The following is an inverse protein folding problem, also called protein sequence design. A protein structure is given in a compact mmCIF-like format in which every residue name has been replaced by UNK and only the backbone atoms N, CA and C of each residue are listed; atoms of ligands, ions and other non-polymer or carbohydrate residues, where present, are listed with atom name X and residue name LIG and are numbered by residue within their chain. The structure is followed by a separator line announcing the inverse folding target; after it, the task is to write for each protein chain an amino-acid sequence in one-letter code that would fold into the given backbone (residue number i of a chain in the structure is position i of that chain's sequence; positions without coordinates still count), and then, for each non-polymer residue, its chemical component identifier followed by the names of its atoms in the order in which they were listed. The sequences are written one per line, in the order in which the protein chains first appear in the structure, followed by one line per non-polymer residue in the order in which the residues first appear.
data_IF_139398015812
#
_entry.id   IF_139398015812
#
_cell.length_a   1.000
_cell.length_b   1.000
_cell.length_c   1.000
_cell.angle_alpha   90.00
_cell.angle_beta   90.00
_cell.angle_gamma   90.00
#
_symmetry.space_group_name_H-M   'P 1'
#
loop_
_entity.id
_entity.type
_entity.pdbx_description
1 polymer ?
#
# COMPACT_ATOMS: atom_id res chain seq x y z
N UNK A 1 -3.18 9.18 -24.07
CA UNK A 1 -3.10 9.61 -22.78
C UNK A 1 -3.94 9.39 -21.75
N UNK A 2 -4.90 7.99 -22.39
CA UNK A 2 -6.31 8.17 -21.04
C UNK A 2 -5.81 6.96 -20.27
N UNK A 3 -4.94 5.37 -21.04
CA UNK A 3 -4.66 4.49 -20.20
C UNK A 3 -3.89 4.33 -18.46
N UNK A 4 -3.12 5.53 -18.56
CA UNK A 4 -2.37 5.65 -17.42
C UNK A 4 -3.53 5.50 -16.38
N UNK A 5 -4.32 6.78 -16.62
CA UNK A 5 -5.41 6.61 -15.44
C UNK A 5 -5.80 5.95 -14.47
N UNK A 6 -6.39 4.69 -15.72
CA UNK A 6 -7.15 3.32 -15.23
C UNK A 6 -6.34 2.28 -14.72
N UNK A 7 -5.17 2.39 -14.38
CA UNK A 7 -4.33 1.32 -13.37
C UNK A 7 -3.98 1.90 -12.14
N UNK A 8 -3.98 2.90 -11.51
CA UNK A 8 -4.11 3.13 -10.10
C UNK A 8 -5.27 3.73 -8.76
N UNK A 9 -6.37 3.56 -9.99
CA UNK A 9 -7.50 4.17 -8.95
C UNK A 9 -8.23 3.29 -7.74
N UNK A 10 -7.65 1.83 -8.14
CA UNK A 10 -8.06 1.14 -7.51
C UNK A 10 -7.62 0.74 -6.11
N UNK A 11 -7.14 1.50 -5.04
CA UNK A 11 -6.10 1.37 -3.74
C UNK A 11 -7.76 1.17 -2.86
N UNK A 12 -8.28 2.30 -2.61
CA UNK A 12 -9.91 2.73 -2.58
C UNK A 12 -11.21 2.62 -3.47
N UNK A 13 -11.16 2.35 -4.71
CA UNK A 13 -11.69 1.91 -5.75
C UNK A 13 -12.91 1.17 -5.21
N UNK A 14 -12.81 0.28 -4.81
CA UNK A 14 -13.92 -0.60 -4.46
C UNK A 14 -14.60 -0.35 -3.14
N UNK A 15 -13.87 0.45 -2.51
CA UNK A 15 -14.88 1.27 -0.97
C UNK A 15 -15.30 2.66 -1.60
N UNK A 16 -14.49 3.08 -2.67
CA UNK A 16 -15.46 4.27 -2.98
C UNK A 16 -16.28 3.86 -4.23
N UNK A 17 -16.57 2.74 -4.75
CA UNK A 17 -17.37 1.94 -5.20
C UNK A 17 -18.63 1.57 -4.43
N UNK A 18 -18.69 1.44 -3.17
CA UNK A 18 -19.81 1.13 -2.36
C UNK A 18 -19.52 2.39 -1.57
N UNK A 19 -19.26 3.50 -1.37
CA UNK A 19 -19.79 4.70 -0.73
C UNK A 19 -20.27 5.51 -1.55
N UNK A 20 -20.10 5.27 -3.22
CA UNK A 20 -21.06 5.87 -4.40
C UNK A 20 -22.29 4.86 -4.43
N UNK A 21 -22.26 4.04 -3.84
CA UNK A 21 -23.26 2.67 -3.86
C UNK A 21 -24.05 3.01 -2.65
N UNK A 22 -23.64 3.63 -1.77
CA UNK A 22 -24.55 3.94 -0.14
C UNK A 22 -24.92 5.24 0.06
N UNK A 23 -24.37 6.02 -0.86
CA UNK A 23 -24.14 7.80 -0.77
C UNK A 23 -23.73 8.22 0.98
N UNK A 24 -22.70 7.37 1.37
CA UNK A 24 -22.36 7.93 2.61
C UNK A 24 -20.65 7.83 2.57
N UNK A 25 -20.13 9.02 3.21
CA UNK A 25 -18.60 8.80 3.57
C UNK A 25 -17.96 7.73 4.00
N UNK A 26 -16.90 7.58 3.88
CA UNK A 26 -15.78 6.63 4.73
C UNK A 26 -15.61 7.23 5.88
N UNK A 27 -15.51 5.97 6.78
CA UNK A 27 -15.09 6.91 8.12
C UNK A 27 -13.76 6.47 8.37
N UNK A 28 -12.67 7.31 8.09
CA UNK A 28 -10.99 7.00 8.57
C UNK A 28 -11.09 6.71 9.85
N UNK A 29 -10.69 5.50 10.24
CA UNK A 29 -10.34 4.83 11.66
C UNK A 29 -8.32 4.46 11.61
N UNK A 30 -8.65 3.36 13.24
CA UNK A 30 -7.30 2.88 13.13
C UNK A 30 -7.33 1.94 12.19
N UNK A 31 -8.48 1.13 11.23
CA UNK A 31 -8.62 0.08 10.72
C UNK A 31 -8.53 -1.48 10.99
N UNK A 32 -8.95 -1.64 12.29
CA UNK A 32 -8.56 -2.63 13.11
C UNK A 32 -8.02 -4.26 12.69
N UNK A 33 -9.30 -4.27 11.57
CA UNK A 33 -9.18 -5.19 10.31
C UNK A 33 -8.63 -5.56 9.32
N UNK A 34 -7.59 -4.73 9.49
CA UNK A 34 -6.60 -4.97 8.60
C UNK A 34 -5.46 -6.20 8.66
N UNK A 35 -4.89 -6.36 7.78
CA UNK A 35 -3.45 -6.95 7.73
C UNK A 35 -2.28 -5.94 7.75
N UNK A 36 -1.68 -6.21 8.81
CA UNK A 36 -0.89 -4.96 9.67
C UNK A 36 0.54 -5.67 10.18
N UNK A 37 1.19 -6.94 9.90
CA UNK A 37 1.79 -7.68 10.14
C UNK A 37 3.59 -7.29 9.76
N UNK A 38 4.01 -6.29 10.61
CA UNK A 38 5.33 -5.38 10.65
C UNK A 38 6.44 -6.49 10.54
N UNK A 39 6.23 -7.99 10.89
CA UNK A 39 7.52 -8.34 10.15
C UNK A 39 8.66 -8.52 11.50
N UNK A 40 8.56 -7.76 12.43
CA UNK A 40 9.11 -6.92 13.66
C UNK A 40 9.51 -8.42 14.45
N UNK A 41 11.17 -8.80 14.27
CA UNK A 41 11.28 -10.21 15.37
C UNK A 41 11.07 -11.27 14.51
N UNK A 42 10.45 -11.53 13.54
CA UNK A 42 10.28 -13.00 12.73
C UNK A 42 11.04 -13.02 11.37
N UNK A 43 11.03 -11.77 10.42
CA UNK A 43 11.88 -11.62 9.57
C UNK A 43 12.33 -12.59 9.31
N UNK A 44 13.62 -13.06 9.38
CA UNK A 44 14.73 -14.40 9.02
C UNK A 44 13.35 -15.63 8.86
N UNK A 45 12.83 -16.07 9.72
CA UNK A 45 11.53 -17.23 9.74
C UNK A 45 11.16 -16.82 8.62
N UNK A 46 10.33 -16.24 8.05
CA UNK A 46 9.58 -15.61 7.35
C UNK A 46 9.87 -15.39 5.83
N UNK A 47 10.85 -15.05 6.05
CA UNK A 47 11.57 -15.25 4.70
C UNK A 47 12.29 -16.60 4.28
N UNK A 48 12.58 -17.28 5.29
CA UNK A 48 12.75 -19.06 4.70
C UNK A 48 11.52 -19.84 4.13
N UNK A 49 10.46 -19.33 4.49
CA UNK A 49 9.26 -19.89 3.29
C UNK A 49 9.00 -19.19 2.62
N UNK A 50 9.00 -18.04 2.38
CA UNK A 50 8.54 -16.83 1.20
C UNK A 50 8.32 -17.08 -0.12
N UNK A 51 9.50 -18.19 -0.52
CA UNK A 51 9.57 -18.54 -1.97
C UNK A 51 8.37 -19.51 -2.14
N UNK A 52 8.52 -20.68 -1.31
CA UNK A 52 7.12 -21.43 -1.06
C UNK A 52 5.68 -20.94 -1.07
N UNK A 53 5.87 -20.45 0.08
CA UNK A 53 4.52 -19.32 -0.27
C UNK A 53 4.07 -18.85 -1.07
N UNK A 54 4.74 -17.83 -1.85
CA UNK A 54 4.68 -17.25 -3.35
C UNK A 54 4.45 -18.07 -4.43
N UNK A 55 4.83 -19.54 -4.46
CA UNK A 55 4.33 -20.60 -5.36
C UNK A 55 2.98 -20.93 -5.63
N UNK A 56 2.40 -21.27 -4.09
CA UNK A 56 1.54 -21.99 -3.63
C UNK A 56 0.34 -20.67 -4.12
N UNK A 57 0.53 -19.45 -3.69
CA UNK A 57 -0.12 -18.19 -4.01
C UNK A 57 -0.41 -18.10 -5.10
N UNK A 58 0.53 -17.79 -6.30
CA UNK A 58 0.99 -17.86 -7.74
C UNK A 58 -0.26 -19.24 -8.04
N UNK A 59 0.06 -20.19 -8.38
CA UNK A 59 -0.51 -21.60 -8.51
C UNK A 59 -2.19 -21.09 -8.37
N UNK A 60 -2.61 -21.02 -7.12
CA UNK A 60 -3.77 -20.35 -6.79
C UNK A 60 -4.51 -19.56 -7.59
N UNK A 61 -3.66 -18.34 -7.59
CA UNK A 61 -4.56 -17.00 -8.45
C UNK A 61 -3.85 -16.74 -9.90
N UNK A 62 -4.40 -17.05 -10.93
CA UNK A 62 -3.92 -16.76 -12.44
C UNK A 62 -3.46 -15.46 -12.40
N UNK A 63 -4.71 -14.42 -11.86
CA UNK A 63 -4.13 -13.29 -12.00
C UNK A 63 -2.77 -12.25 -11.03
N UNK A 64 -2.64 -13.46 -9.86
CA UNK A 64 -1.31 -12.88 -9.08
C UNK A 64 -0.34 -13.63 -9.69
N UNK A 65 -0.14 -14.42 -10.33
CA UNK A 65 1.01 -15.44 -11.57
C UNK A 65 1.39 -14.55 -12.52
N UNK A 66 0.19 -13.68 -12.98
CA UNK A 66 0.48 -13.01 -14.46
C UNK A 66 0.89 -11.77 -14.16
N UNK A 67 0.73 -11.12 -12.90
CA UNK A 67 0.96 -10.11 -12.24
C UNK A 67 2.71 -9.94 -11.81
N UNK A 68 3.09 -11.50 -11.44
CA UNK A 68 4.21 -11.40 -10.88
C UNK A 68 5.17 -12.12 -11.83
N UNK A 69 5.08 -12.51 -13.06
CA UNK A 69 5.97 -13.01 -14.43
C UNK A 69 5.78 -11.50 -15.17
N UNK A 70 5.23 -10.65 -15.07
CA UNK A 70 5.32 -9.80 -16.22
C UNK A 70 6.31 -9.04 -15.28
N UNK A 71 6.02 -8.46 -14.04
CA UNK A 71 6.77 -7.91 -12.93
C UNK A 71 8.23 -8.21 -13.13
N UNK A 72 8.04 -9.71 -13.35
CA UNK A 72 9.66 -10.04 -13.22
C UNK A 72 10.24 -10.28 -14.07
N UNK A 73 9.94 -10.01 -15.83
CA UNK A 73 10.40 -10.11 -16.92
C UNK A 73 10.74 -8.58 -17.46
N UNK A 74 9.66 -7.37 -16.36
CA UNK A 74 10.41 -5.62 -16.27
C UNK A 74 11.87 -5.64 -15.51
N UNK A 75 11.55 -6.82 -14.06
CA UNK A 75 12.63 -6.74 -13.63
C UNK A 75 14.10 -7.24 -13.91
N UNK A 76 14.05 -8.06 -14.79
CA UNK A 76 15.49 -8.08 -15.52
C UNK A 76 15.71 -7.55 -16.75
N UNK A 77 14.92 -6.15 -16.84
CA UNK A 77 15.20 -5.53 -17.90
C UNK A 77 15.56 -4.08 -17.30
N UNK A 78 15.54 -4.18 -16.35
CA UNK A 78 16.77 -3.31 -15.43
C UNK A 78 17.71 -3.11 -14.73
N UNK A 79 18.39 -2.25 -14.77
CA UNK A 79 19.78 -2.00 -14.36
C UNK A 79 20.04 -1.13 -13.59
N UNK A 80 19.38 -1.90 -12.25
CA UNK A 80 19.35 -0.80 -10.58
C UNK A 80 20.26 -1.86 -9.86
N UNK A 81 21.23 -0.93 -8.38
CA UNK A 81 21.78 -1.18 -7.74
C UNK A 81 20.92 -1.44 -6.80
N UNK A 82 20.51 -2.74 -6.24
CA UNK A 82 19.82 -3.21 -4.84
C UNK A 82 20.21 -2.67 -3.65
N UNK A 83 20.08 -1.65 -2.58
CA UNK A 83 20.37 -0.81 -1.24
C UNK A 83 20.49 -3.06 -0.36
N UNK A 84 21.54 -2.91 0.55
CA UNK A 84 21.81 -3.73 1.47
C UNK A 84 20.07 -4.18 1.99
N UNK A 85 20.26 -5.54 2.00
CA UNK A 85 19.48 -6.20 2.47
C UNK A 85 18.16 -6.32 1.02
N UNK A 86 18.38 -5.92 0.31
CA UNK A 86 16.93 -5.58 -0.56
C UNK A 86 17.81 -6.94 -1.46
N UNK A 87 16.34 -7.96 -1.97
CA UNK A 87 16.40 -8.64 -2.74
C UNK A 87 15.57 -8.59 -4.22
N UNK A 88 15.78 -9.70 -5.02
CA UNK A 88 15.29 -9.21 -6.76
C UNK A 88 13.34 -9.23 -6.09
N UNK A 89 13.15 -10.19 -5.54
CA UNK A 89 11.47 -10.69 -5.33
C UNK A 89 11.09 -9.47 -4.72
N UNK A 90 11.96 -8.86 -3.62
CA UNK A 90 11.39 -7.79 -3.03
C UNK A 90 11.08 -5.95 -4.45
N UNK A 91 12.18 -6.29 -5.12
CA UNK A 91 11.95 -5.44 -6.46
C UNK A 91 10.59 -5.82 -6.84
N UNK A 92 10.57 -7.01 -7.67
CA UNK A 92 9.67 -7.71 -8.17
C UNK A 92 8.19 -7.54 -7.54
N UNK A 93 7.83 -7.56 -6.38
CA UNK A 93 7.24 -7.42 -5.50
C UNK A 93 6.53 -5.52 -6.06
N UNK A 94 7.31 -4.85 -5.82
CA UNK A 94 7.07 -3.35 -5.84
C UNK A 94 6.46 -3.25 -7.09
N UNK A 95 7.28 -3.77 -8.25
CA UNK A 95 6.34 -3.53 -9.62
C UNK A 95 5.21 -4.27 -10.17
N UNK A 96 4.86 -5.44 -9.61
CA UNK A 96 3.71 -6.10 -9.31
C UNK A 96 2.52 -5.32 -8.23
N UNK A 97 2.68 -4.65 -7.87
CA UNK A 97 1.67 -3.50 -7.23
C UNK A 97 1.45 -2.82 -8.07
N UNK A 98 2.73 -2.11 -8.28
CA UNK A 98 2.85 -0.21 -8.87
C UNK A 98 2.00 -0.46 -10.26
N UNK A 99 1.80 -1.42 -11.32
CA UNK A 99 1.73 -1.72 -12.70
C UNK A 99 0.81 -2.70 -12.88
N UNK A 100 0.16 -3.11 -12.15
CA UNK A 100 -0.76 -4.41 -12.49
C UNK A 100 -1.90 -4.20 -11.63
N UNK A 101 -3.38 -4.77 -12.08
CA UNK A 101 -4.59 -4.68 -11.31
C UNK A 101 -4.72 -5.35 -10.42
N UNK A 102 -3.65 -5.94 -9.81
CA UNK A 102 -3.82 -6.73 -8.50
C UNK A 102 -3.48 -6.27 -7.56
N UNK A 103 -3.06 -4.85 -6.98
CA UNK A 103 -2.90 -3.73 -6.41
C UNK A 103 -4.45 -3.40 -5.47
N UNK A 104 -5.44 -3.66 -6.71
CA UNK A 104 -7.32 -3.31 -5.94
C UNK A 104 -7.31 -4.92 -4.91
N UNK A 105 -7.58 -5.86 -5.33
CA UNK A 105 -7.64 -6.73 -4.81
C UNK A 105 -6.68 -7.53 -3.34
N UNK A 106 -5.41 -6.93 -3.93
CA UNK A 106 -4.44 -6.64 -2.89
C UNK A 106 -4.77 -6.03 -1.64
N UNK A 107 -5.15 -4.78 -1.97
CA UNK A 107 -5.22 -3.80 -0.89
C UNK A 107 -6.75 -3.80 -0.32
N UNK A 108 -7.68 -4.51 -0.96
CA UNK A 108 -8.77 -4.78 -0.43
C UNK A 108 -8.70 -5.96 0.72
N UNK A 109 -8.71 -7.13 0.15
CA UNK A 109 -7.84 -7.88 0.91
C UNK A 109 -6.98 -7.48 2.29
N UNK A 110 -6.19 -6.99 2.32
CA UNK A 110 -4.96 -6.48 3.47
C UNK A 110 -6.12 -5.64 4.26
N UNK A 111 -7.14 -4.79 3.96
CA UNK A 111 -8.18 -3.66 4.67
C UNK A 111 -9.14 -4.98 5.32
N UNK A 112 -9.26 -6.23 4.88
CA UNK A 112 -10.28 -6.70 5.18
C UNK A 112 -10.29 -8.13 5.94
N UNK A 113 -9.25 -8.71 5.69
CA UNK A 113 -8.65 -9.86 6.07
C UNK A 113 -8.06 -10.08 7.64
N UNK A 114 -7.97 -9.25 8.73
CA UNK A 114 -7.15 -8.55 9.96
C UNK A 114 -7.73 -9.95 10.80
N UNK A 115 -9.04 -9.88 10.73
CA UNK A 115 -9.37 -11.45 11.57
C UNK A 115 -9.44 -12.72 11.00
N UNK A 116 -8.81 -12.85 10.06
CA UNK A 116 -9.01 -14.35 8.97
C UNK A 116 -7.74 -14.04 8.04
N UNK A 117 -6.27 -13.96 9.16
CA UNK A 117 -5.04 -14.27 8.55
C UNK A 117 -4.67 -15.54 7.93
N UNK A 118 -5.10 -16.54 8.11
CA UNK A 118 -5.15 -18.07 7.68
C UNK A 118 -5.99 -17.89 5.91
N UNK A 119 -6.48 -17.22 6.01
CA UNK A 119 -7.27 -16.90 4.51
C UNK A 119 -7.06 -15.85 3.83
N UNK A 120 -5.99 -15.59 4.36
CA UNK A 120 -5.28 -14.07 4.11
C UNK A 120 -4.61 -14.87 2.50
N UNK A 121 -5.02 -14.57 1.24
CA UNK A 121 -4.09 -15.10 0.00
C UNK A 121 -3.01 -14.48 -0.54
N UNK A 122 -2.31 -13.18 0.08
CA UNK A 122 -1.21 -12.56 -0.67
C UNK A 122 -0.28 -12.78 0.66
N UNK A 123 -0.02 -13.47 1.42
CA UNK A 123 0.89 -13.70 2.26
C UNK A 123 2.13 -13.07 2.24
N UNK A 124 2.60 -14.01 0.63
CA UNK A 124 4.02 -13.60 0.58
C UNK A 124 4.41 -12.08 -0.01
N UNK A 125 3.12 -11.67 -1.16
CA UNK A 125 3.03 -10.15 -1.86
C UNK A 125 3.15 -9.34 -0.35
N UNK A 126 2.24 -9.67 0.53
CA UNK A 126 2.56 -8.54 1.94
C UNK A 126 3.46 -8.20 2.46
N UNK A 127 4.62 -9.82 2.34
CA UNK A 127 5.43 -9.68 3.64
C UNK A 127 6.65 -9.26 2.31
N UNK A 128 6.99 -9.36 1.38
CA UNK A 128 7.71 -8.48 0.29
C UNK A 128 7.70 -7.14 0.16
N UNK A 129 6.49 -6.48 0.07
CA UNK A 129 6.38 -5.13 0.36
C UNK A 129 6.52 -4.62 1.34
N UNK A 130 6.33 -5.42 2.53
CA UNK A 130 6.36 -4.48 4.16
C UNK A 130 7.69 -4.55 3.94
N UNK A 131 8.87 -5.61 3.19
CA UNK A 131 10.22 -5.30 3.95
C UNK A 131 10.88 -4.54 2.94
N UNK A 132 10.19 -4.37 1.60
CA UNK A 132 10.30 -3.43 0.92
C UNK A 132 10.59 -1.93 1.28
N UNK A 133 9.49 -1.87 1.78
CA UNK A 133 9.05 -0.30 2.22
C UNK A 133 9.67 0.03 3.67
N UNK A 134 10.29 -0.67 4.48
CA UNK A 134 11.23 -0.53 5.44
C UNK A 134 12.58 -0.30 5.17
N UNK A 135 13.04 -1.27 4.18
CA UNK A 135 14.78 -1.35 3.49
C UNK A 135 14.48 0.30 3.00
N UNK A 136 14.00 0.75 1.85
CA UNK A 136 13.66 2.13 1.26
C UNK A 136 13.53 3.28 1.99
N UNK A 137 12.62 2.81 3.37
CA UNK A 137 12.56 4.21 4.30
C UNK A 137 13.70 5.10 4.14
N UNK A 138 13.14 6.53 3.95
CA UNK A 138 13.99 7.30 3.68
C UNK A 138 13.02 8.39 5.10
N UNK A 139 13.92 9.56 5.11
CA UNK A 139 13.37 10.54 5.98
C UNK A 139 12.34 10.95 5.97
N UNK A 140 11.23 11.73 7.17
CA UNK A 140 10.17 12.10 6.81
C UNK A 140 9.42 13.02 5.56
N UNK A 141 8.73 12.95 4.70
CA UNK A 141 8.54 13.78 3.87
C UNK A 141 6.88 14.07 3.60
N UNK A 142 6.49 15.25 2.92
CA UNK A 142 5.24 15.57 2.52
C UNK A 142 4.70 14.78 0.95
N UNK A 143 3.89 13.71 0.69
CA UNK A 143 3.43 12.98 0.23
C UNK A 143 1.75 13.51 -0.22
N UNK A 144 1.24 13.15 -1.26
CA UNK A 144 -0.17 13.66 -1.41
C UNK A 144 -1.21 12.66 -1.90
N UNK A 145 -1.88 12.17 -1.79
CA UNK A 145 -3.07 11.35 -2.52
C UNK A 145 -4.06 11.27 -2.53
N UNK A 146 -4.99 11.97 -4.33
CA UNK A 146 -6.28 11.98 -4.61
C UNK A 146 -7.30 10.91 -4.31
N UNK A 147 -8.66 11.25 -4.37
CA UNK A 147 -9.60 9.97 -4.13
C UNK A 147 -10.72 10.37 -4.84
N UNK A 148 -11.59 9.97 -5.47
CA UNK A 148 -12.99 9.52 -5.79
C UNK A 148 -13.70 9.30 -4.91
N UNK A 149 -13.34 9.43 -3.39
CA UNK A 149 -14.58 9.17 -2.07
C UNK A 149 -14.10 9.94 -1.30
N UNK A 150 -15.32 10.54 -0.57
CA UNK A 150 -15.65 11.38 0.70
C UNK A 150 -15.29 10.74 1.40
N UNK A 151 -14.44 11.21 2.50
CA UNK A 151 -13.84 11.07 3.73
C UNK A 151 -14.45 11.97 5.35
N UNK A 152 -14.54 10.72 6.05
CA UNK A 152 -14.64 11.72 7.66
C UNK A 152 -14.24 11.21 8.50
N UNK A 153 -13.62 12.40 9.13
CA UNK A 153 -13.07 12.37 10.27
C UNK A 153 -12.95 13.23 11.07
N UNK A 154 -12.13 13.35 12.03
CA UNK A 154 -12.34 15.08 13.65
C UNK A 154 -10.82 14.75 13.06
N UNK A 155 -10.41 16.68 13.60
CA UNK A 155 -9.24 16.81 13.68
C UNK A 155 -8.93 16.15 15.65
N UNK A 156 -7.80 15.79 15.49
CA UNK A 156 -6.95 14.99 16.83
C UNK A 156 -7.19 12.95 16.26
N UNK A 157 -8.11 13.26 15.47
CA UNK A 157 -8.09 11.42 15.57
C UNK A 157 -7.08 11.03 14.87
N UNK A 158 -6.73 9.58 15.29
CA UNK A 158 -5.70 8.68 15.33
C UNK A 158 -6.03 7.55 13.95
N UNK A 159 -5.57 7.41 12.87
CA UNK A 159 -6.29 7.36 11.65
C UNK A 159 -5.02 6.08 10.90
N UNK A 160 -5.23 5.31 10.18
CA UNK A 160 -4.80 4.13 9.36
C UNK A 160 -5.09 4.21 8.41
N UNK A 161 -4.36 3.85 7.31
CA UNK A 161 -5.41 3.36 6.15
C UNK A 161 -5.59 1.96 6.19
N UNK A 162 -4.90 0.98 6.82
CA UNK A 162 -4.83 -0.28 6.80
C UNK A 162 -5.13 -1.10 5.51
N UNK A 163 -4.30 -0.52 4.67
CA UNK A 163 -3.34 -1.08 3.26
C UNK A 163 -2.46 -0.41 2.86
N UNK A 164 -1.88 -1.01 1.94
CA UNK A 164 -0.36 -0.41 1.13
C UNK A 164 -1.10 1.05 0.60
N UNK A 165 -1.04 1.92 0.54
CA UNK A 165 -1.15 3.28 0.37
C UNK A 165 -0.54 3.93 -0.71
N UNK A 166 -0.25 4.05 -2.15
CA UNK A 166 0.26 4.72 -3.03
C UNK A 166 -0.12 6.43 -2.61
N UNK A 167 0.83 7.38 -3.18
CA UNK A 167 0.77 8.40 -2.36
C UNK A 167 1.93 9.16 -3.53
N UNK A 168 1.86 10.17 -4.05
CA UNK A 168 2.69 11.47 -4.99
C UNK A 168 3.53 12.08 -4.32
N UNK A 169 4.92 12.47 -4.58
CA UNK A 169 5.29 13.84 -3.82
C UNK A 169 5.07 14.91 -4.86
N UNK A 170 4.27 14.61 -6.06
CA UNK A 170 3.39 15.89 -6.73
C UNK A 170 1.90 15.39 -6.65
N UNK A 171 1.43 16.97 -6.20
CA UNK A 171 0.08 17.35 -5.96
C UNK A 171 -0.76 16.89 -7.09
N UNK A 172 -0.16 17.47 -8.27
CA UNK A 172 -0.46 17.52 -9.23
C UNK A 172 -1.24 16.08 -10.12
N UNK A 173 -0.11 15.22 -9.98
CA UNK A 173 -0.15 13.71 -10.10
C UNK A 173 -1.36 13.41 -9.33
N UNK A 174 -1.24 13.70 -7.89
CA UNK A 174 -2.44 12.98 -6.85
C UNK A 174 -3.68 13.50 -7.26
N UNK A 175 -4.02 14.44 -7.88
CA UNK A 175 -4.97 15.10 -7.90
C UNK A 175 -5.78 14.48 -9.81
N UNK A 176 -4.72 13.60 -10.27
CA UNK A 176 -5.22 13.10 -11.33
C UNK A 176 -5.96 11.80 -11.54
N UNK A 177 -5.58 11.14 -9.97
CA UNK A 177 -6.43 9.72 -9.15
C UNK A 177 -7.54 9.94 -8.54
N UNK A 178 -7.79 11.75 -8.00
CA UNK A 178 -9.19 11.61 -7.50
C UNK A 178 -9.40 13.31 -7.24
N UNK A 179 -10.64 13.84 -6.95
CA UNK A 179 -10.87 15.17 -6.77
C UNK A 179 -11.59 15.52 -5.76
N UNK A 180 -12.32 14.14 -5.20
CA UNK A 180 -13.45 14.26 -4.14
C UNK A 180 -12.65 14.45 -3.00
N UNK A 181 -11.69 14.25 -2.35
CA UNK A 181 -10.80 14.17 -1.34
C UNK A 181 -9.10 14.19 -1.43
N UNK A 182 -8.38 15.40 -1.06
CA UNK A 182 -6.88 15.30 -1.01
C UNK A 182 -6.52 15.21 0.29
N UNK A 183 -5.44 14.22 0.37
CA UNK A 183 -4.75 13.71 1.47
C UNK A 183 -3.49 14.76 0.98
N UNK A 184 -3.05 15.63 2.07
CA UNK A 184 -1.77 15.82 1.99
C UNK A 184 -1.36 14.99 3.51
N UNK A 185 -0.09 14.47 3.12
CA UNK A 185 0.50 13.38 4.11
C UNK A 185 1.78 13.85 4.08
N UNK A 186 2.17 14.07 5.88
CA UNK A 186 3.74 14.15 6.36
C UNK A 186 4.21 12.63 6.66
N UNK A 187 4.51 11.52 5.94
CA UNK A 187 4.96 10.21 6.37
C UNK A 187 6.20 10.49 6.70
N UNK A 188 6.29 9.32 7.85
CA UNK A 188 7.81 9.16 8.24
C UNK A 188 8.53 7.51 7.62
N UNK A 189 7.30 6.49 7.44
CA UNK A 189 7.56 5.10 6.96
C UNK A 189 7.41 5.20 5.88
N UNK A 190 6.95 6.12 4.68
CA UNK A 190 6.74 6.22 3.13
C UNK A 190 8.35 5.66 2.67
N UNK A 191 8.19 4.80 1.50
CA UNK A 191 9.29 4.77 0.57
C UNK A 191 8.88 5.34 -1.01
N UNK A 192 10.32 5.57 -1.32
CA UNK A 192 10.25 5.98 -2.24
C UNK A 192 10.43 4.78 -3.61
N UNK A 193 9.24 4.89 -4.11
CA UNK A 193 9.45 3.37 -5.14
C UNK A 193 9.68 3.72 -6.67
N UNK A 194 10.03 5.06 -7.15
CA UNK A 194 10.49 5.79 -7.79
C UNK A 194 11.63 4.90 -9.02
N UNK A 195 11.98 3.97 -8.54
CA UNK A 195 12.97 3.52 -9.08
C UNK A 195 12.52 2.17 -9.82
N UNK A 196 12.11 1.84 -9.02
CA UNK A 196 10.91 0.25 -9.37
C UNK A 196 9.86 0.42 -10.33
N UNK A 197 9.53 1.66 -10.29
CA UNK A 197 7.83 1.55 -10.76
C UNK A 197 8.27 1.67 -12.31
N UNK A 198 7.62 1.37 -12.98
CA UNK A 198 7.13 1.81 -14.63
C UNK A 198 7.28 3.13 -14.82
N UNK A 199 6.53 4.00 -13.91
CA UNK A 199 5.76 5.14 -13.96
C UNK A 199 6.64 6.12 -13.14
N UNK A 200 7.88 6.35 -13.52
CA UNK A 200 8.47 6.95 -12.43
C UNK A 200 8.60 8.54 -12.52
N UNK A 201 7.29 9.18 -13.51
CA UNK A 201 6.91 10.61 -13.66
C UNK A 201 5.77 10.54 -12.33
N UNK A 202 5.23 9.32 -11.98
CA UNK A 202 3.96 9.91 -10.84
C UNK A 202 4.76 9.89 -9.54
N UNK A 203 6.13 10.01 -9.14
CA UNK A 203 6.99 10.21 -7.89
C UNK A 203 6.11 9.72 -6.90
N UNK A 204 6.01 8.26 -7.18
CA UNK A 204 4.96 7.42 -6.10
C UNK A 204 6.24 7.23 -4.85
N UNK A 205 5.34 7.59 -3.61
CA UNK A 205 6.10 6.96 -2.21
C UNK A 205 4.67 5.99 -1.63
N UNK A 206 5.10 4.85 -1.72
CA UNK A 206 4.37 4.01 -1.43
C UNK A 206 4.34 3.67 0.33
N UNK A 207 3.29 3.87 1.32
CA UNK A 207 2.90 4.18 2.45
C UNK A 207 2.55 2.69 3.02
N UNK A 208 3.20 2.30 4.41
CA UNK A 208 2.90 1.00 5.14
C UNK A 208 1.33 0.50 5.56
N UNK A 209 0.59 -0.74 5.53
CA UNK A 209 -0.40 -0.46 6.26
C UNK A 209 -0.35 0.04 7.94
N UNK A 210 0.79 -0.06 7.93
CA UNK A 210 1.08 -0.08 9.85
C UNK A 210 1.48 1.33 10.27
N UNK A 211 1.18 2.23 9.43
CA UNK A 211 1.70 3.87 9.57
C UNK A 211 0.78 4.53 10.54
N UNK A 212 0.36 4.86 11.79
CA UNK A 212 -0.46 5.78 12.21
C UNK A 212 -0.25 6.95 12.00
N UNK A 213 -1.16 8.00 11.82
CA UNK A 213 -1.32 8.80 11.49
C UNK A 213 -2.04 10.04 12.32
N UNK A 214 -1.85 10.93 13.18
CA UNK A 214 -3.23 11.77 13.78
C UNK A 214 -3.38 12.92 12.10
N UNK A 215 -4.98 12.77 12.43
CA UNK A 215 -5.74 13.83 11.48
C UNK A 215 -5.05 15.44 11.89
N UNK A 216 -4.56 16.51 11.25
CA UNK A 216 -3.93 17.59 12.01
C UNK A 216 -4.89 18.95 11.33
N UNK A 217 -5.46 18.68 10.30
CA UNK A 217 -6.44 20.08 9.63
C UNK A 217 -7.30 19.27 8.70
N UNK A 218 -8.37 19.89 8.72
CA UNK A 218 -9.74 19.70 8.01
C UNK A 218 -9.85 20.99 7.25
N UNK A 219 -9.84 20.65 5.79
CA UNK A 219 -10.36 21.84 4.85
C UNK A 219 -11.18 21.53 3.92
N UNK A 220 -12.89 22.13 4.57
CA UNK A 220 -14.11 21.31 4.17
C UNK A 220 -14.16 22.32 2.43
N UNK A 221 -13.38 23.37 2.39
CA UNK A 221 -13.58 24.23 1.14
C UNK A 221 -12.79 23.40 -0.15
N UNK A 222 -11.44 23.19 0.71
CA UNK A 222 -11.24 22.23 -0.61
C UNK A 222 -11.06 20.97 -0.97
N UNK A 223 -11.84 20.28 -0.15
CA UNK A 223 -11.58 19.02 0.24
C UNK A 223 -10.34 18.15 0.54
N UNK A 224 -9.48 19.23 1.64
CA UNK A 224 -8.11 18.53 1.82
C UNK A 224 -8.71 17.91 3.54
N UNK A 225 -7.61 16.83 3.62
CA UNK A 225 -7.13 16.35 5.18
C UNK A 225 -5.86 15.63 4.99
N UNK A 226 -5.22 16.94 6.05
CA UNK A 226 -3.96 16.97 6.45
C UNK A 226 -3.35 16.18 7.61
N UNK A 227 -2.69 14.85 7.29
CA UNK A 227 -2.56 14.05 8.27
C UNK A 227 -0.75 14.09 8.22
N UNK A 228 -0.38 13.95 9.64
CA UNK A 228 1.02 14.03 10.24
C UNK A 228 1.30 12.86 10.73
N UNK A 229 2.40 11.83 10.20
CA UNK A 229 2.87 10.70 10.86
C UNK A 229 3.18 10.62 12.13
N UNK A 230 3.11 9.38 13.02
CA UNK A 230 3.28 9.94 14.64
C UNK A 230 4.41 8.99 14.83
N UNK A 231 5.05 8.77 14.23
CA UNK A 231 5.98 7.88 13.80
C UNK A 231 6.12 6.76 14.30
N UNK A 232 5.18 5.63 14.78
CA UNK A 232 5.04 4.78 15.31
C UNK A 232 4.50 3.69 13.51
N UNK A 233 4.85 2.55 14.08
CA UNK A 233 4.35 1.28 13.89
C UNK A 233 3.55 1.08 14.51
N UNK A 234 2.10 0.46 14.28
CA UNK A 234 1.27 -0.50 14.63
C UNK A 234 0.66 -1.58 13.95
N UNK A 235 0.32 -2.26 15.02
CA UNK A 235 0.51 -3.90 14.13
C UNK A 235 -0.38 -4.52 15.06
N UNK A 236 -1.76 -4.82 15.23
CA UNK A 236 -2.37 -5.88 15.87
C UNK A 236 -2.23 -7.01 15.55
N UNK A 237 -1.17 -7.75 14.10
CA UNK A 237 -0.90 -9.02 14.10
C UNK A 237 0.42 -9.51 13.81
N UNK A 238 1.68 -8.48 14.80
CA UNK A 238 2.78 -9.00 14.69
C UNK A 238 3.46 -10.46 14.49
N UNK A 239 4.10 -10.59 13.86
CA UNK A 239 4.14 -11.74 13.47
C UNK A 239 2.83 -13.31 13.49
N UNK A 240 2.00 -12.89 13.23
CA UNK A 240 0.96 -13.77 13.22
C UNK A 240 0.71 -14.30 11.65
N UNK A 241 0.68 -13.37 10.79
CA UNK A 241 0.41 -14.02 9.35
C UNK A 241 0.43 -15.53 8.87
N UNK A 242 2.43 -15.75 9.31
CA UNK A 242 2.81 -16.69 9.14
C UNK A 242 2.75 -18.15 10.64
N UNK A 243 2.42 -17.23 11.07
CA UNK A 243 2.51 -18.46 12.70
C UNK A 243 1.06 -19.41 12.16
N UNK A 244 1.22 -20.99 12.58
CA UNK A 244 0.33 -21.83 12.52
C UNK A 244 0.15 -22.14 10.78
N UNK A 245 1.34 -22.97 10.39
CA UNK A 245 0.73 -24.15 9.62
C UNK A 245 -0.01 -25.07 10.24
#
# INVERSE_FOLDING_TARGET
NTLFKIFLQLGYAEECNFERLRKSPIVLSKAENSVDDDYEGCTPNVSQQIHRMLEIEKNKNKSFEKAWNEATKLWKQKSISLPKGMEADHAIAIIAYSRNKIFGDFNAKTRDYGMRLKEYPYKSLHFLLTRAVQILRENCETVYRGADCEFQTSIGALVRFGQFTSTSRSKKVAQGFGEKTMFKITTCFGASIIAYSQYAKEKEVLLSPTEEFQVTRLDHQNNIIELTSMNKSYSNFRCKLFEGK
#
